data_IF_659279066507
#
_entry.id   IF_659279066507
#
_cell.length_a   1.000
_cell.length_b   1.000
_cell.length_c   1.000
_cell.angle_alpha   90.00
_cell.angle_beta   90.00
_cell.angle_gamma   90.00
#
_symmetry.space_group_name_H-M   'P 1'
#
loop_
_entity.id
_entity.type
_entity.pdbx_description
1 polymer ?
#
# COMPACT_ATOMS: atom_id res chain seq x y z
N UNK A 1 22.66 -13.32 -5.92
CA UNK A 1 21.50 -12.96 -5.74
C UNK A 1 21.15 -11.44 -6.13
N UNK A 2 20.07 -11.40 -6.41
CA UNK A 2 19.77 -10.23 -6.77
C UNK A 2 19.62 -8.97 -5.84
N UNK A 3 20.81 -7.68 -6.10
CA UNK A 3 21.00 -6.61 -5.05
C UNK A 3 20.03 -5.17 -5.48
N UNK A 4 18.94 -5.40 -4.50
CA UNK A 4 18.89 -4.01 -4.88
C UNK A 4 19.42 -2.95 -4.48
N UNK A 5 19.69 -1.34 -4.87
CA UNK A 5 20.21 -0.26 -4.49
C UNK A 5 20.71 -0.42 -2.80
N UNK A 6 22.10 0.28 -2.74
CA UNK A 6 21.86 0.09 -1.61
C UNK A 6 21.86 1.67 -0.81
N UNK A 7 21.83 2.60 -1.82
CA UNK A 7 21.57 3.72 -1.10
C UNK A 7 20.11 4.08 -1.01
N UNK A 8 19.93 5.05 0.17
CA UNK A 8 18.60 5.19 1.15
C UNK A 8 18.22 4.16 2.43
N UNK A 9 17.18 4.08 2.31
CA UNK A 9 16.61 3.50 3.92
C UNK A 9 16.60 1.97 3.39
N UNK A 10 16.94 1.34 3.97
CA UNK A 10 15.98 0.29 4.05
C UNK A 10 17.04 -1.22 3.82
N UNK A 11 18.17 -0.89 4.67
CA UNK A 11 19.45 -1.72 4.34
C UNK A 11 19.21 -2.96 4.90
N UNK A 12 18.12 -3.05 5.96
CA UNK A 12 17.83 -4.39 6.51
C UNK A 12 16.60 -4.89 6.20
N UNK A 13 15.53 -4.02 4.95
CA UNK A 13 14.24 -4.64 4.79
C UNK A 13 13.38 -2.98 4.41
N UNK A 14 12.96 -3.56 3.22
CA UNK A 14 12.30 -2.33 2.64
C UNK A 14 10.71 -2.51 2.67
N UNK A 15 9.77 -1.94 3.34
CA UNK A 15 8.58 -1.86 3.43
C UNK A 15 7.61 -1.04 2.80
N UNK A 16 6.97 -1.58 1.71
CA UNK A 16 5.75 -0.60 0.87
C UNK A 16 4.62 -0.56 1.41
N UNK A 17 3.98 0.37 1.50
CA UNK A 17 2.50 0.78 1.96
C UNK A 17 1.70 1.21 0.95
N UNK A 18 0.74 0.94 0.93
CA UNK A 18 -0.73 1.66 -0.20
C UNK A 18 -1.65 2.14 0.23
N UNK A 19 -1.97 3.12 0.17
CA UNK A 19 -2.61 3.96 1.24
C UNK A 19 -3.77 5.06 0.67
N UNK A 20 -5.00 5.27 0.97
CA UNK A 20 -5.85 5.93 0.43
C UNK A 20 -5.47 7.46 0.36
N UNK A 21 -5.61 8.25 -0.63
CA UNK A 21 -5.03 9.49 -1.15
C UNK A 21 -5.50 10.57 0.49
N UNK A 22 -6.52 10.33 1.26
CA UNK A 22 -6.94 11.43 1.89
C UNK A 22 -6.62 10.66 3.43
N UNK A 23 -5.88 9.51 3.71
CA UNK A 23 -5.51 9.18 4.73
C UNK A 23 -4.46 9.54 5.34
N UNK A 24 -4.24 10.30 6.34
CA UNK A 24 -3.30 11.22 7.39
C UNK A 24 -2.69 10.54 8.21
N UNK A 25 -3.22 9.37 9.08
CA UNK A 25 -2.91 8.34 9.56
C UNK A 25 -1.76 7.50 9.71
N UNK A 26 -2.33 7.03 8.75
CA UNK A 26 -1.16 5.42 8.66
C UNK A 26 0.51 5.75 8.26
N UNK A 27 0.69 6.42 7.46
CA UNK A 27 1.99 6.91 7.02
C UNK A 27 3.02 7.66 8.38
N UNK A 28 2.20 8.17 9.01
CA UNK A 28 3.15 9.04 9.81
C UNK A 28 2.61 8.14 10.79
N UNK A 29 1.99 7.17 10.95
CA UNK A 29 2.15 6.21 12.51
C UNK A 29 3.30 4.96 12.27
N UNK A 30 3.31 4.59 10.96
CA UNK A 30 3.87 3.62 10.20
C UNK A 30 5.53 4.07 10.49
N UNK A 31 5.91 5.53 9.98
CA UNK A 31 6.99 5.97 10.68
C UNK A 31 7.58 5.68 11.71
N UNK A 32 7.08 6.05 12.93
CA UNK A 32 6.91 6.16 13.98
C UNK A 32 7.30 4.88 14.73
N UNK A 33 6.68 3.75 14.20
CA UNK A 33 6.82 2.04 14.81
C UNK A 33 7.77 1.36 14.08
N UNK A 34 8.40 2.05 12.63
CA UNK A 34 8.87 0.48 12.22
C UNK A 34 10.25 0.83 12.87
N UNK A 35 11.35 -0.18 12.78
CA UNK A 35 12.58 -0.67 13.53
C UNK A 35 13.74 0.23 12.81
N UNK A 36 14.47 0.00 13.32
CA UNK A 36 15.90 0.75 12.75
C UNK A 36 16.30 -0.12 11.63
N UNK A 37 16.63 0.44 10.42
CA UNK A 37 17.13 -0.39 9.12
C UNK A 37 16.17 -1.05 8.24
N UNK A 38 14.89 -0.28 8.63
CA UNK A 38 13.49 -1.07 7.75
C UNK A 38 12.79 0.26 7.39
N UNK A 39 13.29 0.74 5.95
CA UNK A 39 12.77 1.35 5.21
C UNK A 39 11.30 1.58 4.80
N UNK A 40 10.63 2.46 4.57
CA UNK A 40 9.35 2.97 4.96
C UNK A 40 8.62 3.95 3.47
N UNK A 41 8.10 2.95 2.14
CA UNK A 41 7.90 3.49 1.29
C UNK A 41 6.06 3.92 0.67
N UNK A 42 6.07 4.36 0.95
CA UNK A 42 4.62 4.97 0.18
C UNK A 42 3.83 4.82 -0.98
N UNK A 43 2.87 4.49 -1.26
CA UNK A 43 2.05 5.26 -2.82
C UNK A 43 0.75 5.13 -2.22
N UNK A 44 -0.17 6.07 -3.18
CA UNK A 44 -1.74 6.61 -2.59
C UNK A 44 -2.17 5.97 -3.80
N UNK A 45 -3.47 6.37 -3.18
CA UNK A 45 -4.48 5.55 -4.36
C UNK A 45 -5.44 6.68 -4.20
N UNK A 46 -5.92 7.28 -5.20
CA UNK A 46 -6.64 8.89 -5.80
C UNK A 46 -8.05 7.70 -5.21
N UNK A 47 -8.88 8.40 -4.27
CA UNK A 47 -10.36 7.90 -3.97
C UNK A 47 -10.98 9.01 -4.87
N UNK A 48 -11.98 7.73 -5.35
CA UNK A 48 -12.75 8.37 -6.09
C UNK A 48 -13.75 9.37 -5.46
N UNK A 49 -14.71 10.20 -6.34
CA UNK A 49 -15.70 11.17 -5.71
C UNK A 49 -16.83 10.45 -5.44
N UNK A 50 -17.35 8.84 -5.99
CA UNK A 50 -18.37 7.76 -5.74
C UNK A 50 -17.65 6.82 -4.54
N UNK A 51 -18.48 6.69 -3.74
CA UNK A 51 -18.60 5.53 -3.03
C UNK A 51 -19.43 4.38 -3.14
N UNK A 52 -19.39 4.30 -4.28
CA UNK A 52 -20.21 2.65 -4.72
C UNK A 52 -19.17 1.70 -4.57
N UNK A 53 -19.48 0.77 -4.36
CA UNK A 53 -18.61 -0.45 -4.31
C UNK A 53 -17.84 -0.85 -6.15
N UNK A 54 -19.13 -0.39 -7.11
CA UNK A 54 -18.26 -0.36 -8.24
C UNK A 54 -16.99 0.71 -8.70
N UNK A 55 -17.26 1.77 -7.80
CA UNK A 55 -16.40 2.84 -7.56
C UNK A 55 -14.70 2.17 -7.22
N UNK A 56 -15.02 2.07 -6.01
CA UNK A 56 -14.15 1.53 -5.16
C UNK A 56 -13.21 -0.04 -5.79
N UNK A 57 -13.83 -0.80 -6.33
CA UNK A 57 -13.40 -1.77 -7.46
C UNK A 57 -12.65 -1.36 -8.32
N UNK A 58 -13.08 -0.53 -8.87
CA UNK A 58 -12.62 0.41 -9.74
C UNK A 58 -11.40 0.95 -9.58
N UNK A 59 -11.44 1.75 -8.38
CA UNK A 59 -9.92 2.56 -7.92
C UNK A 59 -9.20 1.46 -7.46
N UNK A 60 -9.46 -0.13 -7.16
CA UNK A 60 -8.44 -0.63 -6.64
C UNK A 60 -7.67 -1.02 -7.85
N UNK A 61 -8.46 -1.45 -9.20
CA UNK A 61 -7.90 -1.92 -10.59
C UNK A 61 -7.08 -0.98 -11.10
N UNK A 62 -7.60 0.18 -10.96
CA UNK A 62 -6.76 1.20 -11.34
C UNK A 62 -5.86 2.02 -10.95
N UNK A 63 -5.78 2.37 -9.56
CA UNK A 63 -5.18 3.16 -8.55
C UNK A 63 -4.04 2.26 -7.95
N UNK A 64 -4.95 1.19 -7.48
CA UNK A 64 -4.10 0.05 -7.09
C UNK A 64 -3.02 -0.26 -7.49
N UNK A 65 -3.54 -0.73 -8.74
CA UNK A 65 -2.57 -1.16 -9.28
C UNK A 65 -0.96 -0.47 -9.88
N UNK A 66 -1.83 0.63 -9.80
CA UNK A 66 -0.41 1.74 -10.32
C UNK A 66 0.50 2.22 -8.75
N UNK A 67 0.00 1.89 -7.77
CA UNK A 67 0.26 2.44 -6.70
C UNK A 67 1.20 1.35 -6.40
N UNK A 68 1.35 -0.35 -6.69
CA UNK A 68 1.71 -1.52 -6.63
C UNK A 68 3.22 -1.13 -7.20
N UNK A 69 2.92 -0.77 -8.52
CA UNK A 69 3.63 -0.72 -9.66
C UNK A 69 4.87 0.60 -8.82
N UNK A 70 4.76 1.73 -8.67
CA UNK A 70 5.28 2.51 -8.27
C UNK A 70 6.47 1.68 -7.05
N UNK A 71 5.84 1.73 -6.05
CA UNK A 71 6.18 0.55 -5.00
C UNK A 71 7.27 -0.44 -5.38
N UNK A 72 7.21 -1.30 -6.39
CA UNK A 72 7.93 -2.14 -6.92
C UNK A 72 9.37 -1.54 -7.54
N UNK A 73 9.48 -0.17 -7.70
CA UNK A 73 10.73 0.80 -8.48
C UNK A 73 11.56 0.72 -7.34
N UNK A 74 11.24 0.34 -6.07
CA UNK A 74 11.81 0.45 -4.85
C UNK A 74 12.67 -0.60 -3.75
N UNK A 75 11.83 -1.47 -4.68
CA UNK A 75 12.25 -3.00 -4.33
C UNK A 75 11.89 -3.54 -3.10
N UNK A 76 10.28 -3.00 -2.82
CA UNK A 76 10.25 -3.88 -1.10
C UNK A 76 9.98 -5.25 -1.12
N UNK A 77 10.60 -5.73 0.30
CA UNK A 77 10.33 -7.34 0.47
C UNK A 77 9.06 -7.12 0.72
N UNK A 78 7.98 -6.38 1.23
CA UNK A 78 6.78 -6.69 1.66
C UNK A 78 5.48 -4.85 1.10
N UNK A 79 4.64 -5.72 0.46
CA UNK A 79 3.85 -4.62 0.55
C UNK A 79 2.36 -4.61 1.45
N UNK A 80 2.20 -3.69 2.19
CA UNK A 80 1.15 -3.80 2.69
C UNK A 80 0.14 -2.97 1.92
N UNK A 81 -1.08 -3.39 1.97
CA UNK A 81 -2.19 -2.51 1.07
C UNK A 81 -3.38 -1.85 2.22
N UNK A 82 -3.37 -0.56 2.78
CA UNK A 82 -3.87 -0.20 3.48
C UNK A 82 -5.92 0.52 3.04
N UNK A 83 -6.20 0.04 2.53
CA UNK A 83 -7.37 0.24 1.91
C UNK A 83 -8.82 -0.60 2.42
N UNK A 84 -9.64 -0.31 3.92
CA UNK A 84 -10.14 -1.50 4.37
C UNK A 84 -11.39 -1.13 3.60
N UNK A 85 -12.19 -0.19 3.08
CA UNK A 85 -12.86 -0.29 1.93
C UNK A 85 -12.94 -1.05 0.98
N UNK A 86 -11.49 -0.89 -0.09
CA UNK A 86 -11.79 -1.62 -1.21
C UNK A 86 -11.84 -3.23 -1.04
N UNK A 87 -10.96 -4.00 -0.17
CA UNK A 87 -10.89 -5.06 0.89
C UNK A 87 -12.28 -5.92 0.93
N UNK A 88 -13.15 -4.69 1.64
CA UNK A 88 -14.61 -5.27 2.15
C UNK A 88 -15.18 -5.57 0.47
N UNK A 89 -15.59 -4.39 -0.20
CA UNK A 89 -15.98 -4.68 -1.84
C UNK A 89 -15.50 -6.00 -2.51
N UNK A 90 -14.30 -6.08 -2.32
CA UNK A 90 -13.85 -7.39 -3.12
C UNK A 90 -13.82 -8.50 -2.34
N UNK A 91 -14.82 -8.63 -0.99
CA UNK A 91 -14.81 -9.91 -0.45
C UNK A 91 -16.27 -10.15 0.06
N UNK A 92 -16.62 -10.74 -0.68
CA UNK A 92 -18.23 -11.04 -1.04
C UNK A 92 -18.40 -11.77 1.14
N UNK A 93 -19.83 -11.50 0.93
CA UNK A 93 -20.07 -12.05 2.47
C UNK A 93 -19.40 -12.85 3.01
N UNK A 94 -19.33 -13.45 3.62
CA UNK A 94 -19.14 -14.82 4.22
C UNK A 94 -17.59 -15.34 3.69
N UNK A 95 -17.10 -14.45 2.86
CA UNK A 95 -15.51 -14.88 2.58
C UNK A 95 -14.53 -14.11 3.80
N UNK A 96 -13.53 -14.83 4.14
CA UNK A 96 -12.21 -13.88 4.41
C UNK A 96 -11.54 -13.26 3.78
N UNK A 97 -11.26 -12.17 4.30
CA UNK A 97 -10.34 -11.42 3.26
C UNK A 97 -9.34 -10.69 3.75
N UNK A 98 -8.05 -11.66 3.65
CA UNK A 98 -7.08 -11.04 4.41
C UNK A 98 -6.02 -9.70 3.52
N UNK A 99 -5.84 -9.06 4.05
CA UNK A 99 -4.88 -7.71 3.32
C UNK A 99 -3.30 -8.32 3.19
#
# INVERSE_FOLDING_TARGET
MARRPLNGDGRRARLGIVVPSVNTVMEPWAHRVVPDGVGLFAARMFIPPSTTPEAFIEMDRNEGRMAIRQLSSVHPDVIAYGCTASSIVRCPSGSSCTM
#
